data_IF_486944322969
#
_entry.id   IF_486944322969
#
_cell.length_a   1.000
_cell.length_b   1.000
_cell.length_c   1.000
_cell.angle_alpha   90.00
_cell.angle_beta   90.00
_cell.angle_gamma   90.00
#
_symmetry.space_group_name_H-M   'P 1'
#
loop_
_entity.id
_entity.type
_entity.pdbx_description
1 polymer ?
#
# COMPACT_ATOMS: atom_id res chain seq x y z
N UNK A 1 23.23 -8.50 -7.36
CA UNK A 1 22.22 -7.31 -7.43
C UNK A 1 23.09 -6.32 -8.35
N UNK A 2 24.20 -5.99 -7.92
CA UNK A 2 24.78 -4.80 -8.36
C UNK A 2 25.08 -4.63 -9.84
N UNK A 3 25.08 -6.00 -10.42
CA UNK A 3 25.26 -6.25 -11.46
C UNK A 3 24.01 -5.59 -12.54
N UNK A 4 22.87 -5.97 -11.74
CA UNK A 4 21.18 -5.79 -12.64
C UNK A 4 21.19 -4.90 -12.15
N UNK A 5 21.36 -3.85 -11.40
CA UNK A 5 21.14 -2.65 -11.03
C UNK A 5 21.99 -2.10 -12.36
N UNK A 6 23.12 -1.88 -12.24
CA UNK A 6 23.88 -1.48 -12.89
C UNK A 6 23.28 -1.30 -14.85
N UNK A 7 22.15 -2.23 -15.07
CA UNK A 7 22.11 -2.63 -16.36
C UNK A 7 20.64 -1.75 -16.72
N UNK A 8 20.53 -0.96 -15.47
CA UNK A 8 19.29 -0.03 -15.79
C UNK A 8 19.17 1.40 -15.38
N UNK A 9 17.97 1.93 -15.72
CA UNK A 9 18.32 3.84 -15.74
C UNK A 9 17.93 4.13 -14.26
N UNK A 10 17.33 2.99 -13.35
CA UNK A 10 17.19 3.56 -12.39
C UNK A 10 17.73 4.68 -11.67
N UNK A 11 17.63 5.54 -10.92
CA UNK A 11 18.52 6.57 -10.47
C UNK A 11 18.76 6.41 -8.78
N UNK A 12 17.92 5.50 -8.30
CA UNK A 12 18.20 4.84 -6.89
C UNK A 12 17.17 3.14 -6.51
N UNK A 13 17.39 2.53 -6.19
CA UNK A 13 17.16 1.46 -5.48
C UNK A 13 17.44 0.90 -3.61
N UNK A 14 16.41 0.58 -2.94
CA UNK A 14 16.84 0.06 -2.00
C UNK A 14 16.12 -1.88 -1.52
N UNK A 15 16.71 -2.46 -1.31
CA UNK A 15 16.29 -3.93 -1.77
C UNK A 15 16.86 -4.51 0.29
N UNK A 16 15.82 -6.00 0.39
CA UNK A 16 16.24 -6.25 1.86
C UNK A 16 15.36 -7.19 1.72
N UNK A 17 16.27 -8.14 2.52
CA UNK A 17 15.80 -10.22 2.48
C UNK A 17 16.16 -9.40 3.95
N UNK A 18 14.57 -9.88 4.62
CA UNK A 18 14.28 -9.83 6.01
C UNK A 18 14.02 -11.55 6.58
N UNK A 19 14.72 -11.90 7.76
CA UNK A 19 14.44 -13.56 8.10
C UNK A 19 14.00 -13.36 9.35
N UNK A 20 12.73 -14.01 9.48
CA UNK A 20 12.67 -14.24 11.24
C UNK A 20 13.57 -14.14 12.35
N UNK A 21 14.57 -14.99 12.04
CA UNK A 21 15.60 -14.73 13.03
C UNK A 21 16.45 -13.77 13.39
N UNK A 22 15.61 -12.55 12.91
CA UNK A 22 15.99 -11.22 12.97
C UNK A 22 17.27 -11.10 12.25
N UNK A 23 17.59 -11.49 11.05
CA UNK A 23 18.95 -11.12 10.22
C UNK A 23 17.79 -10.21 9.16
N UNK A 24 18.64 -9.02 8.96
CA UNK A 24 18.18 -8.39 7.76
C UNK A 24 19.17 -8.17 6.69
N UNK A 25 18.80 -8.23 5.60
CA UNK A 25 20.37 -7.99 4.27
C UNK A 25 19.88 -7.13 3.37
N UNK A 26 20.78 -6.26 3.40
CA UNK A 26 20.13 -4.82 2.57
C UNK A 26 21.06 -4.89 1.43
N UNK A 27 20.46 -4.13 0.32
CA UNK A 27 21.13 -3.82 -1.23
C UNK A 27 20.60 -2.51 -1.19
N UNK A 28 21.84 -1.79 -1.27
CA UNK A 28 21.06 0.01 -1.83
C UNK A 28 22.04 -0.01 -3.02
N UNK A 29 21.53 1.08 -3.59
CA UNK A 29 21.99 1.47 -4.84
C UNK A 29 21.34 2.96 -5.40
N UNK A 30 22.30 3.65 -6.19
CA UNK A 30 22.08 4.84 -6.74
C UNK A 30 22.21 5.47 -5.36
N UNK A 31 21.87 7.59 -5.45
CA UNK A 31 21.45 7.88 -4.68
C UNK A 31 20.33 8.42 -3.82
N UNK A 32 20.09 9.01 -2.67
CA UNK A 32 19.13 9.72 -2.25
C UNK A 32 18.58 10.58 -2.85
N UNK A 33 19.27 11.49 -3.17
CA UNK A 33 18.96 12.68 -4.16
C UNK A 33 19.76 12.76 -5.51
N UNK A 34 18.37 12.78 -6.56
CA UNK A 34 19.33 12.20 -7.84
C UNK A 34 20.18 13.46 -8.58
N UNK A 35 20.31 14.49 -8.36
CA UNK A 35 21.09 15.06 -8.96
C UNK A 35 22.17 15.51 -8.11
N UNK A 36 22.65 15.68 -6.83
CA UNK A 36 23.75 16.57 -6.01
C UNK A 36 25.02 14.96 -6.08
N UNK A 37 24.51 13.74 -5.93
CA UNK A 37 25.57 12.51 -6.06
C UNK A 37 25.96 12.76 -4.73
N UNK A 38 25.86 13.23 -3.61
CA UNK A 38 26.74 13.50 -2.32
C UNK A 38 26.29 12.27 -1.24
N UNK A 39 25.10 11.58 -1.40
CA UNK A 39 24.51 11.07 -0.41
C UNK A 39 24.34 9.67 -1.01
N UNK A 40 24.81 8.48 -0.81
CA UNK A 40 24.20 7.26 -1.24
C UNK A 40 22.97 6.53 -0.79
N UNK A 41 21.65 5.88 -1.29
CA UNK A 41 20.76 5.72 -1.06
C UNK A 41 20.95 4.36 0.13
N UNK A 42 20.32 4.32 1.12
CA UNK A 42 20.49 2.70 2.01
C UNK A 42 19.22 2.83 2.49
N UNK A 43 19.93 1.74 3.88
CA UNK A 43 18.31 1.17 4.20
C UNK A 43 17.47 1.97 4.89
N UNK A 44 18.12 2.90 5.36
CA UNK A 44 17.74 3.93 6.25
C UNK A 44 17.02 5.49 5.35
N UNK A 45 17.69 4.92 4.11
CA UNK A 45 16.61 6.35 3.27
C UNK A 45 15.21 6.11 3.18
N UNK A 46 14.65 7.51 3.13
CA UNK A 46 13.17 7.84 3.42
C UNK A 46 12.07 7.42 2.04
N UNK A 47 11.64 6.50 1.87
CA UNK A 47 10.60 6.89 0.93
C UNK A 47 8.66 6.62 1.18
N UNK A 48 7.84 7.46 0.42
CA UNK A 48 7.02 7.49 -0.11
C UNK A 48 6.37 6.33 -0.23
N UNK A 49 6.10 5.38 1.00
CA UNK A 49 5.63 3.72 0.88
C UNK A 49 3.99 3.36 -0.03
N UNK A 50 3.58 4.80 -0.13
CA UNK A 50 2.24 4.29 -1.10
C UNK A 50 1.40 3.51 -0.46
N UNK A 51 0.55 2.75 -1.13
CA UNK A 51 -0.40 1.81 -0.43
C UNK A 51 0.28 0.59 0.21
N UNK A 52 1.44 0.44 0.64
CA UNK A 52 2.14 -0.14 1.24
C UNK A 52 1.27 0.29 2.37
N UNK A 53 1.07 1.22 3.20
CA UNK A 53 0.55 1.56 4.63
C UNK A 53 -0.43 0.92 4.76
N UNK A 54 -1.51 -0.25 3.46
CA UNK A 54 -2.39 -0.58 4.05
C UNK A 54 -2.25 -1.45 5.45
N UNK A 55 -1.28 -2.41 4.97
CA UNK A 55 -1.22 -3.39 5.81
C UNK A 55 -0.77 -2.90 7.21
N UNK A 56 -0.28 -1.51 7.32
CA UNK A 56 -0.13 -1.32 8.87
C UNK A 56 -1.32 -0.69 9.30
N UNK A 57 -2.46 -0.08 8.42
CA UNK A 57 -3.78 -0.17 8.72
C UNK A 57 -4.49 -0.86 8.78
N UNK A 58 -4.23 -2.17 8.31
CA UNK A 58 -5.03 -3.57 8.96
C UNK A 58 -4.77 -3.93 10.27
N UNK A 59 -3.45 -4.07 10.31
CA UNK A 59 -2.86 -4.50 11.19
C UNK A 59 -3.51 -3.60 13.20
N UNK A 60 -3.42 -2.27 12.70
CA UNK A 60 -4.29 -1.14 13.29
C UNK A 60 -5.75 -1.29 13.85
N UNK A 61 -6.52 -1.54 12.54
CA UNK A 61 -8.05 -2.41 12.41
C UNK A 61 -7.79 -3.33 13.97
N UNK A 62 -6.98 -4.26 13.18
CA UNK A 62 -6.64 -6.23 14.14
C UNK A 62 -6.78 -5.57 15.58
N UNK A 63 -6.07 -4.69 16.06
CA UNK A 63 -5.78 -4.35 17.42
C UNK A 63 -6.92 -3.88 17.71
N UNK A 64 -8.09 -2.89 17.08
CA UNK A 64 -9.40 -2.51 18.17
C UNK A 64 -10.41 -4.01 17.96
N UNK A 65 -9.98 -4.65 17.02
CA UNK A 65 -10.91 -6.08 17.10
C UNK A 65 -10.43 -7.02 18.47
N UNK A 66 -9.13 -7.36 18.52
CA UNK A 66 -8.76 -7.41 20.18
C UNK A 66 -9.13 -6.78 21.24
N UNK A 67 -9.11 -5.60 21.07
CA UNK A 67 -9.62 -4.67 21.61
C UNK A 67 -11.21 -4.85 21.96
N UNK A 68 -11.75 -5.63 21.31
CA UNK A 68 -13.20 -5.49 21.34
C UNK A 68 -14.38 -4.68 21.38
N UNK A 69 -13.21 -3.21 20.71
CA UNK A 69 -13.81 -2.07 19.89
C UNK A 69 -14.86 -2.29 18.60
N UNK A 70 -14.38 -3.24 17.75
CA UNK A 70 -14.94 -2.79 16.93
C UNK A 70 -15.37 -4.46 16.10
N UNK A 71 -15.96 -4.97 15.40
CA UNK A 71 -16.13 -6.06 14.75
C UNK A 71 -15.59 -6.35 13.22
N UNK A 72 -14.88 -7.39 12.33
CA UNK A 72 -14.96 -7.58 11.30
C UNK A 72 -15.89 -6.89 10.23
N UNK A 73 -17.28 -7.90 11.07
CA UNK A 73 -18.53 -7.86 10.21
C UNK A 73 -19.63 -6.47 10.65
N UNK A 74 -18.97 -5.76 11.20
CA UNK A 74 -19.62 -4.39 11.93
C UNK A 74 -20.11 -3.69 10.63
N UNK A 75 -21.17 -2.91 10.32
CA UNK A 75 -21.29 -2.21 9.18
C UNK A 75 -20.94 -0.91 9.48
N UNK A 76 -19.54 -0.21 8.47
CA UNK A 76 -18.90 1.03 8.69
C UNK A 76 -20.41 2.28 9.29
N UNK A 77 -20.92 1.82 8.73
CA UNK A 77 -22.19 3.22 9.46
C UNK A 77 -22.18 3.06 10.57
N UNK A 78 -21.71 2.14 11.57
CA UNK A 78 -22.30 2.51 12.95
C UNK A 78 -20.91 3.46 13.39
N UNK A 79 -19.87 3.46 12.92
CA UNK A 79 -18.68 4.27 12.75
C UNK A 79 -18.69 5.78 11.90
N UNK A 80 -19.39 5.54 10.81
CA UNK A 80 -19.22 6.46 10.19
C UNK A 80 -20.42 7.02 9.42
N UNK A 81 -21.43 7.55 9.42
CA UNK A 81 -22.78 7.29 8.90
C UNK A 81 -22.97 7.93 7.51
N UNK A 82 -22.35 8.60 7.41
CA UNK A 82 -22.21 9.23 5.84
C UNK A 82 -21.96 8.19 4.65
N UNK A 83 -21.33 7.18 5.57
CA UNK A 83 -21.05 6.05 3.60
C UNK A 83 -22.51 5.49 3.60
N UNK A 84 -23.48 5.68 4.36
CA UNK A 84 -25.05 4.40 3.53
C UNK A 84 -25.51 5.94 2.70
N UNK A 85 -24.75 7.27 2.80
CA UNK A 85 -25.37 8.25 1.10
C UNK A 85 -24.44 8.03 0.51
N UNK A 86 -23.32 7.35 0.03
CA UNK A 86 -22.97 6.25 -0.86
C UNK A 86 -23.95 5.79 -2.13
N UNK A 87 -23.80 6.18 -3.51
CA UNK A 87 -24.64 5.52 -4.14
C UNK A 87 -23.84 4.69 -5.21
N UNK A 88 -24.40 3.91 -5.94
CA UNK A 88 -23.74 3.18 -6.88
C UNK A 88 -23.84 3.94 -8.17
N UNK A 89 -22.63 4.10 -8.87
CA UNK A 89 -22.40 4.55 -10.10
C UNK A 89 -22.57 3.41 -11.24
N UNK A 90 -23.33 3.79 -12.02
CA UNK A 90 -24.26 2.11 -12.74
C UNK A 90 -24.10 2.85 -14.50
N UNK A 91 -23.24 2.68 -15.07
CA UNK A 91 -23.70 3.57 -16.81
C UNK A 91 -24.49 5.04 -16.22
N UNK A 92 -23.52 5.83 -15.93
CA UNK A 92 -23.68 7.40 -15.74
C UNK A 92 -25.08 7.69 -14.85
N UNK A 93 -25.31 6.89 -14.35
CA UNK A 93 -26.39 6.90 -13.22
C UNK A 93 -26.26 6.49 -12.04
N UNK A 94 -26.87 7.21 -10.83
CA UNK A 94 -26.75 7.11 -9.40
C UNK A 94 -27.97 6.11 -9.04
N UNK A 95 -28.18 5.05 -8.19
CA UNK A 95 -28.68 4.06 -7.63
C UNK A 95 -28.46 3.73 -6.06
N UNK A 96 -29.45 3.63 -5.32
CA UNK A 96 -29.29 2.92 -3.75
C UNK A 96 -28.41 2.15 -3.24
N UNK A 97 -27.24 1.77 -2.44
CA UNK A 97 -26.77 0.86 -2.37
C UNK A 97 -27.68 0.00 -1.51
N UNK A 98 -28.37 -1.24 -1.00
CA UNK A 98 -28.94 -2.12 -0.85
C UNK A 98 -28.41 -3.06 0.60
N UNK A 99 -26.93 -3.10 -0.11
CA UNK A 99 -25.70 -4.10 1.00
C UNK A 99 -25.36 -3.42 2.08
N UNK A 100 -25.24 -2.82 3.54
CA UNK A 100 -24.42 -2.51 4.46
C UNK A 100 -23.07 -3.06 3.69
N UNK A 101 -21.79 -1.47 3.81
CA UNK A 101 -20.33 -1.91 3.67
C UNK A 101 -20.07 -2.21 5.14
N UNK A 102 -19.14 -3.20 5.32
CA UNK A 102 -18.52 -3.44 6.61
C UNK A 102 -17.28 -3.32 6.77
N UNK A 103 -16.69 -3.47 7.99
CA UNK A 103 -15.30 -2.63 8.14
C UNK A 103 -14.72 -4.41 7.22
N UNK A 104 -14.65 -5.43 7.37
CA UNK A 104 -14.32 -6.91 6.36
C UNK A 104 -14.07 -6.42 5.07
N UNK A 105 -15.40 -5.56 4.27
CA UNK A 105 -15.57 -5.17 2.87
C UNK A 105 -14.20 -4.35 2.47
N UNK A 106 -14.40 -3.31 3.53
CA UNK A 106 -12.86 -2.28 3.48
C UNK A 106 -11.76 -2.91 3.25
N UNK A 107 -11.46 -3.92 4.58
CA UNK A 107 -9.63 -4.65 4.15
C UNK A 107 -9.81 -5.27 3.19
N UNK A 108 -10.85 -5.78 2.49
CA UNK A 108 -10.68 -6.80 1.26
C UNK A 108 -10.74 -6.45 -0.14
N UNK A 109 -11.01 -5.36 -0.23
CA UNK A 109 -11.36 -4.30 -1.10
C UNK A 109 -12.95 -5.10 -1.60
N UNK A 110 -14.02 -5.67 -0.89
CA UNK A 110 -14.84 -5.96 -1.93
C UNK A 110 -16.07 -4.87 -1.36
N UNK A 111 -15.74 -3.41 -1.10
CA UNK A 111 -17.14 -2.69 -0.68
C UNK A 111 -17.78 -1.86 -2.09
N UNK A 112 -16.85 -2.74 -3.59
CA UNK A 112 -17.63 -1.84 -4.17
C UNK A 112 -16.47 -0.06 -4.72
N UNK A 113 -16.09 0.14 -3.64
CA UNK A 113 -15.32 1.51 -3.47
C UNK A 113 -14.44 1.43 -4.60
N UNK A 114 -13.84 2.06 -5.57
CA UNK A 114 -12.66 2.24 -6.35
C UNK A 114 -11.83 3.04 -6.00
N UNK A 115 -10.78 2.95 -7.04
CA UNK A 115 -10.41 4.24 -7.51
C UNK A 115 -10.13 4.85 -8.86
N UNK A 116 -10.02 6.11 -9.33
CA UNK A 116 -10.52 6.16 -10.64
C UNK A 116 -9.50 4.90 -11.52
N UNK A 117 -7.88 5.32 -11.19
CA UNK A 117 -7.74 4.63 -12.25
C UNK A 117 -7.87 2.67 -11.89
N UNK A 118 -8.57 2.71 -11.64
CA UNK A 118 -9.02 0.84 -11.29
C UNK A 118 -10.25 0.78 -11.85
N UNK A 119 -11.41 1.68 -12.16
CA UNK A 119 -12.60 1.55 -12.89
C UNK A 119 -13.20 3.11 -13.66
N UNK A 120 -13.15 2.74 -14.83
CA UNK A 120 -13.57 3.40 -16.30
C UNK A 120 -14.98 4.57 -15.41
N UNK A 121 -15.84 3.92 -15.01
CA UNK A 121 -17.14 4.56 -14.93
C UNK A 121 -16.44 5.96 -13.74
N UNK A 122 -15.29 5.43 -12.30
CA UNK A 122 -15.25 6.48 -11.79
C UNK A 122 -14.15 7.62 -12.31
N UNK A 123 -13.35 6.91 -13.39
CA UNK A 123 -12.71 7.60 -14.02
C UNK A 123 -13.36 8.74 -15.22
N UNK A 124 -14.59 8.37 -15.43
CA UNK A 124 -14.92 9.42 -16.34
C UNK A 124 -16.24 10.49 -15.41
N UNK A 125 -16.49 9.86 -13.99
CA UNK A 125 -17.15 10.93 -13.50
C UNK A 125 -16.54 11.43 -12.28
N UNK A 126 -15.24 11.63 -12.00
CA UNK A 126 -14.11 12.22 -11.17
C UNK A 126 -13.67 13.55 -12.58
N UNK A 127 -13.30 14.21 -12.70
CA UNK A 127 -12.64 15.29 -13.20
C UNK A 127 -11.23 15.35 -12.65
N UNK A 128 -10.33 15.44 -13.24
CA UNK A 128 -8.95 15.43 -13.67
C UNK A 128 -8.07 16.44 -14.09
N UNK A 129 -7.47 16.81 -13.01
CA UNK A 129 -6.08 17.91 -13.33
C UNK A 129 -5.09 17.53 -13.99
N UNK A 130 -4.35 18.01 -14.99
CA UNK A 130 -2.76 17.17 -16.17
C UNK A 130 -2.21 16.69 -15.07
N UNK A 131 -2.16 17.52 -13.75
CA UNK A 131 -0.83 17.47 -12.49
C UNK A 131 -1.25 16.01 -11.76
N UNK A 132 -1.88 14.83 -11.95
CA UNK A 132 -1.81 13.40 -11.69
C UNK A 132 -2.96 13.19 -10.35
N UNK A 133 -3.33 13.99 -9.66
CA UNK A 133 -4.11 13.98 -8.50
C UNK A 133 -5.42 15.08 -9.03
N UNK A 134 -6.69 14.04 -8.50
CA UNK A 134 -8.15 14.80 -8.57
C UNK A 134 -7.60 16.19 -8.40
N UNK A 135 -8.09 17.43 -9.08
CA UNK A 135 -8.49 18.69 -8.27
C UNK A 135 -9.20 18.44 -6.85
N UNK A 136 -8.29 18.89 -5.91
CA UNK A 136 -9.53 19.14 -5.00
C UNK A 136 -10.74 19.96 -5.33
N UNK A 137 -11.97 19.31 -6.07
CA UNK A 137 -13.05 20.35 -5.75
C UNK A 137 -13.17 20.34 -4.61
N UNK A 138 -13.05 21.23 -3.95
CA UNK A 138 -13.43 21.93 -3.01
C UNK A 138 -15.45 21.95 -3.45
N UNK A 139 -15.72 20.61 -3.14
CA UNK A 139 -17.76 21.17 -2.85
C UNK A 139 -17.72 21.88 -1.97
N UNK A 140 -17.83 22.72 -2.09
CA UNK A 140 -18.32 23.64 -1.12
C UNK A 140 -19.62 23.70 -0.66
N UNK A 141 -20.58 22.35 -1.24
CA UNK A 141 -22.13 22.06 -1.11
C UNK A 141 -22.52 21.29 -0.60
N UNK A 142 -21.27 20.16 -0.07
CA UNK A 142 -21.55 18.69 0.81
C UNK A 142 -20.88 19.03 1.57
N UNK A 143 -22.13 19.04 3.14
CA UNK A 143 -22.11 18.35 4.56
C UNK A 143 -21.60 17.48 4.91
N UNK A 144 -20.55 16.59 3.60
CA UNK A 144 -19.74 15.36 4.08
C UNK A 144 -18.23 15.65 4.66
N UNK A 145 -18.02 15.46 6.11
CA UNK A 145 -16.47 15.60 6.50
C UNK A 145 -15.82 14.45 5.62
N UNK A 146 -16.12 14.21 4.94
CA UNK A 146 -14.88 13.25 4.10
C UNK A 146 -13.47 14.13 3.91
N UNK A 147 -12.51 14.01 5.07
CA UNK A 147 -11.67 14.61 5.00
C UNK A 147 -10.74 14.19 4.05
N UNK A 148 -11.01 13.79 3.04
CA UNK A 148 -9.96 12.90 2.02
C UNK A 148 -10.02 13.80 0.47
N UNK A 149 -10.44 14.92 0.06
CA UNK A 149 -10.31 15.57 -1.11
C UNK A 149 -11.67 15.35 -1.48
N UNK A 150 -11.81 14.11 -2.55
CA UNK A 150 -13.11 13.56 -3.27
C UNK A 150 -14.06 12.85 -2.42
N UNK A 151 -15.36 12.85 -2.68
CA UNK A 151 -16.10 11.42 -2.18
C UNK A 151 -15.95 10.29 -2.82
N UNK A 152 -15.78 9.37 -2.00
CA UNK A 152 -15.48 7.74 -2.60
C UNK A 152 -16.89 7.60 -3.92
N UNK A 153 -16.52 6.71 -4.71
CA UNK A 153 -17.60 6.01 -5.59
C UNK A 153 -17.58 4.61 -5.67
N UNK A 154 -18.72 4.51 -5.06
CA UNK A 154 -19.15 3.04 -5.29
C UNK A 154 -19.65 2.69 -6.70
N UNK A 155 -19.00 1.65 -7.18
CA UNK A 155 -19.55 1.19 -8.48
C UNK A 155 -20.97 -0.22 -8.75
N UNK A 156 -20.28 -0.98 -7.63
CA UNK A 156 -21.61 -1.98 -7.51
C UNK A 156 -21.64 -2.47 -5.39
N UNK A 157 -22.79 -3.43 -5.60
CA UNK A 157 -23.10 -3.55 -4.14
C UNK A 157 -21.85 -4.48 -3.70
N UNK A 158 -21.67 -4.32 -2.08
CA UNK A 158 -20.32 -4.92 -1.14
C UNK A 158 -20.92 -6.50 -1.51
N UNK A 159 -19.69 -7.17 -1.59
CA UNK A 159 -19.43 -8.51 -1.51
C UNK A 159 -20.05 -8.87 -3.25
N UNK A 160 -20.47 -8.49 -3.79
CA UNK A 160 -20.21 -8.78 -5.83
C UNK A 160 -19.12 -9.00 -6.05
N UNK A 161 -18.12 -8.33 -5.94
CA UNK A 161 -17.04 -8.56 -6.56
C UNK A 161 -15.46 -7.40 -5.82
N UNK A 162 -14.19 -8.00 -6.43
CA UNK A 162 -13.23 -7.37 -5.98
C UNK A 162 -12.70 -6.32 -6.42
N UNK A 163 -12.53 -4.97 -5.91
CA UNK A 163 -12.13 -3.66 -6.67
C UNK A 163 -11.22 -3.26 -5.88
N UNK A 164 -10.00 -2.87 -6.09
CA UNK A 164 -8.62 -2.05 -5.41
C UNK A 164 -9.48 -0.31 -5.41
N UNK A 165 -9.78 0.11 -4.01
CA UNK A 165 -9.91 1.19 -3.97
C UNK A 165 -9.64 1.62 -2.89
N UNK A 166 -10.60 3.19 -2.39
CA UNK A 166 -9.97 3.55 -1.41
C UNK A 166 -10.45 3.63 -0.08
N UNK A 167 -10.72 2.40 0.04
CA UNK A 167 -11.29 1.26 1.22
C UNK A 167 -10.75 1.29 2.82
N UNK A 168 -9.09 1.39 2.71
CA UNK A 168 -8.43 1.48 4.06
C UNK A 168 -8.28 3.36 4.39
N UNK A 169 -8.34 4.30 3.29
CA UNK A 169 -8.95 5.50 3.72
C UNK A 169 -9.84 5.49 4.48
N UNK A 170 -11.15 4.96 4.05
CA UNK A 170 -12.48 5.20 4.82
C UNK A 170 -12.37 4.48 6.43
N UNK A 171 -11.19 2.95 6.34
CA UNK A 171 -11.23 2.30 7.17
C UNK A 171 -9.90 3.20 8.80
N UNK A 172 -9.26 3.83 8.04
CA UNK A 172 -8.28 4.73 9.19
C UNK A 172 -9.63 5.89 9.25
N UNK A 173 -10.38 6.13 9.14
CA UNK A 173 -11.40 7.32 10.16
C UNK A 173 -12.16 6.03 10.80
N UNK A 174 -12.65 5.12 10.70
CA UNK A 174 -13.33 4.26 12.05
C UNK A 174 -12.26 4.23 13.08
N UNK A 175 -10.57 3.97 12.86
CA UNK A 175 -9.76 3.90 13.09
C UNK A 175 -9.85 5.32 14.77
N UNK A 176 -9.69 6.58 14.09
CA UNK A 176 -9.62 7.74 14.35
C UNK A 176 -11.14 8.29 15.17
N UNK A 177 -12.34 7.46 14.56
CA UNK A 177 -13.59 7.84 15.31
C UNK A 177 -13.84 7.03 16.69
N UNK A 178 -13.33 5.38 16.75
CA UNK A 178 -13.27 4.76 18.04
C UNK A 178 -12.09 5.24 18.80
N UNK A 179 -11.00 6.11 18.12
CA UNK A 179 -9.91 6.09 19.36
C UNK A 179 -10.35 7.79 19.89
N UNK A 180 -10.68 8.41 19.18
CA UNK A 180 -10.47 10.11 19.19
C UNK A 180 -9.41 10.31 18.99
N UNK A 181 -8.17 10.01 18.38
CA UNK A 181 -7.01 10.21 18.29
C UNK A 181 -6.62 10.13 16.25
N UNK A 182 -5.63 11.13 16.20
CA UNK A 182 -5.31 11.24 14.71
C UNK A 182 -4.31 9.78 14.78
N UNK A 183 -4.52 9.34 13.15
CA UNK A 183 -4.65 8.58 12.34
C UNK A 183 -2.91 8.10 13.41
N UNK A 184 -2.40 9.65 12.86
CA UNK A 184 -0.90 9.60 12.88
C UNK A 184 0.04 8.92 14.14
N UNK A 185 -1.21 9.52 15.64
CA UNK A 185 -0.76 9.63 16.82
C UNK A 185 -0.81 7.92 17.39
N UNK A 186 -1.94 7.43 16.55
CA UNK A 186 -2.29 6.24 17.06
C UNK A 186 -1.23 5.00 16.35
N UNK A 187 -0.69 5.47 14.60
CA UNK A 187 -0.03 4.47 14.27
C UNK A 187 1.65 4.55 15.67
N UNK A 188 2.02 5.72 16.07
CA UNK A 188 2.97 5.94 16.36
C UNK A 188 3.14 5.52 17.97
N UNK A 189 2.12 5.34 18.80
CA UNK A 189 1.61 4.77 20.05
C UNK A 189 2.03 3.62 19.85
N UNK A 190 0.86 2.76 19.27
CA UNK A 190 0.40 1.39 19.25
C UNK A 190 0.96 0.47 18.05
N UNK A 191 1.89 0.94 17.41
CA UNK A 191 2.60 0.43 16.56
C UNK A 191 4.40 0.96 16.39
N UNK A 192 5.07 1.82 16.14
CA UNK A 192 6.19 2.49 15.41
C UNK A 192 7.15 2.38 16.38
N UNK A 193 6.75 2.96 17.51
CA UNK A 193 6.88 3.34 19.07
C UNK A 193 7.77 1.63 19.51
N UNK A 194 6.57 0.74 19.39
CA UNK A 194 6.97 -0.59 19.84
C UNK A 194 7.76 -0.96 19.38
N UNK A 195 8.14 -1.03 17.80
CA UNK A 195 8.83 -1.41 17.06
C UNK A 195 10.17 -0.86 17.15
N UNK A 196 10.29 0.51 17.10
CA UNK A 196 11.34 1.10 17.08
C UNK A 196 11.41 1.52 15.94
N UNK A 197 10.49 1.62 14.78
CA UNK A 197 10.20 2.15 13.79
C UNK A 197 10.38 3.88 13.52
N UNK A 198 11.33 4.68 13.61
CA UNK A 198 11.36 5.68 14.07
C UNK A 198 11.66 6.92 12.62
N UNK A 199 11.75 6.35 11.82
CA UNK A 199 11.66 7.19 10.05
C UNK A 199 10.29 6.61 9.66
N UNK A 200 9.16 6.22 10.44
CA UNK A 200 7.94 6.09 9.47
C UNK A 200 6.75 7.04 10.16
N UNK A 201 6.12 7.71 9.44
CA UNK A 201 5.48 8.75 9.60
C UNK A 201 4.47 9.32 8.32
N UNK A 202 3.26 9.78 9.06
CA UNK A 202 2.82 10.53 8.21
C UNK A 202 3.53 11.89 7.48
N UNK A 203 3.40 12.94 8.38
CA UNK A 203 4.16 13.76 8.89
C UNK A 203 5.80 14.11 9.32
N UNK A 204 6.73 13.87 8.52
CA UNK A 204 8.33 14.05 8.58
C UNK A 204 8.67 15.11 9.30
N UNK A 205 9.15 14.80 10.22
CA UNK A 205 9.83 16.09 10.85
C UNK A 205 11.57 16.39 9.90
N UNK A 206 11.51 17.48 9.92
CA UNK A 206 12.60 18.68 9.07
C UNK A 206 13.83 17.41 9.22
N UNK A 207 14.70 16.42 10.30
CA UNK A 207 15.63 15.64 10.19
C UNK A 207 15.31 14.27 8.93
N UNK A 208 14.06 14.19 9.34
CA UNK A 208 13.58 12.75 8.50
C UNK A 208 13.48 13.12 6.85
N UNK A 209 12.72 14.08 7.12
CA UNK A 209 12.50 14.88 5.50
C UNK A 209 14.27 15.06 5.16
N UNK A 210 15.17 15.46 5.76
CA UNK A 210 16.36 15.73 4.92
C UNK A 210 16.89 14.58 4.42
N UNK A 211 16.68 13.22 4.73
CA UNK A 211 16.79 11.48 4.65
C UNK A 211 15.71 11.08 3.78
N UNK A 212 14.35 11.76 2.94
CA UNK A 212 13.87 11.76 2.37
C UNK A 212 14.22 11.05 0.76
N UNK A 213 13.99 10.48 -0.18
CA UNK A 213 14.18 10.26 -1.36
C UNK A 213 13.92 10.81 -2.39
N UNK A 214 14.71 11.51 -3.47
CA UNK A 214 13.81 12.23 -4.42
C UNK A 214 13.06 11.41 -5.21
N UNK A 215 11.89 12.12 -6.10
CA UNK A 215 10.68 11.51 -6.56
C UNK A 215 10.36 12.09 -8.24
N UNK A 216 10.18 11.27 -8.80
CA UNK A 216 10.17 11.35 -10.25
C UNK A 216 8.56 10.90 -10.70
N UNK A 217 9.20 10.71 -11.91
CA UNK A 217 8.35 10.16 -13.42
C UNK A 217 8.97 9.81 -14.42
N UNK A 218 8.61 8.50 -15.12
CA UNK A 218 9.66 8.50 -16.33
C UNK A 218 8.84 9.21 -17.43
N UNK A 219 8.90 9.70 -18.09
CA UNK A 219 9.08 10.83 -18.95
C UNK A 219 8.50 9.96 -20.57
N UNK A 220 7.11 10.15 -20.86
CA UNK A 220 7.06 9.30 -21.91
C UNK A 220 7.00 9.40 -23.51
N UNK A 221 7.75 10.46 -23.18
CA UNK A 221 8.66 11.06 -24.81
C UNK A 221 10.28 10.84 -25.09
N UNK A 222 10.90 10.62 -23.95
CA UNK A 222 12.29 10.48 -23.18
C UNK A 222 12.45 9.28 -23.28
N UNK A 223 11.52 8.41 -22.39
CA UNK A 223 11.89 7.43 -21.35
C UNK A 223 12.33 7.25 -20.34
N UNK A 224 13.02 8.75 -19.80
CA UNK A 224 13.94 8.50 -19.30
C UNK A 224 13.39 9.24 -17.46
N UNK A 225 14.26 8.85 -16.67
CA UNK A 225 13.24 9.12 -15.18
C UNK A 225 13.86 10.61 -15.19
N UNK A 226 12.68 11.36 -14.61
CA UNK A 226 12.39 13.12 -14.58
C UNK A 226 12.25 12.99 -12.66
N UNK A 227 13.27 13.91 -12.26
CA UNK A 227 13.26 14.39 -10.54
C UNK A 227 11.99 15.64 -10.84
N UNK A 228 10.86 15.09 -9.62
CA UNK A 228 9.87 16.45 -9.78
C UNK A 228 10.49 17.19 -8.36
N UNK A 229 10.82 18.63 -9.03
CA UNK A 229 11.44 18.91 -7.85
C UNK A 229 10.75 19.72 -7.07
N UNK A 230 9.25 19.88 -7.03
CA UNK A 230 8.14 19.90 -6.02
C UNK A 230 8.14 18.97 -4.67
N UNK A 231 8.28 17.84 -5.09
CA UNK A 231 8.35 16.77 -4.40
C UNK A 231 9.77 16.99 -3.14
N UNK A 232 10.93 17.65 -3.67
CA UNK A 232 11.42 18.45 -2.72
C UNK A 232 11.27 19.21 -1.64
N UNK A 233 9.91 19.81 -1.49
CA UNK A 233 9.44 20.46 -0.24
C UNK A 233 9.17 19.64 0.62
N UNK A 234 8.88 20.29 1.69
CA UNK A 234 7.97 19.39 2.67
C UNK A 234 6.59 19.60 2.35
N UNK A 235 5.82 18.29 2.63
CA UNK A 235 4.17 18.11 3.02
C UNK A 235 3.83 18.06 3.91
N UNK A 236 2.91 18.95 4.51
CA UNK A 236 1.99 18.50 5.91
C UNK A 236 0.17 18.12 5.53
N UNK A 237 0.36 17.28 6.18
CA UNK A 237 -1.28 17.01 6.26
C UNK A 237 -2.00 16.89 7.58
N UNK A 238 -2.93 17.75 7.24
CA UNK A 238 -3.48 17.52 8.84
C UNK A 238 -4.73 16.30 8.65
N UNK A 239 -4.58 15.36 7.79
CA UNK A 239 -5.58 14.13 7.41
C UNK A 239 -4.47 12.90 6.86
N UNK A 240 -4.13 12.59 7.69
CA UNK A 240 -3.22 11.28 6.97
C UNK A 240 -4.11 10.22 6.81
N UNK A 241 -3.94 9.78 5.61
CA UNK A 241 -4.44 8.55 4.71
C UNK A 241 -4.01 7.21 4.68
N UNK A 242 -4.76 6.85 5.23
CA UNK A 242 -4.78 5.21 5.87
C UNK A 242 -4.23 4.17 4.81
N UNK A 243 -4.43 4.68 3.30
CA UNK A 243 -4.68 3.77 2.35
C UNK A 243 -3.10 4.15 1.65
N UNK A 244 -2.29 5.36 1.58
CA UNK A 244 -1.33 5.77 0.79
C UNK A 244 -0.49 6.94 1.70
N UNK A 245 -0.56 7.08 2.92
CA UNK A 245 0.01 8.58 3.12
C UNK A 245 1.22 8.28 3.99
N UNK A 246 1.91 7.02 4.19
CA UNK A 246 2.74 6.80 5.19
C UNK A 246 4.24 6.69 4.41
N UNK A 247 4.84 7.61 4.85
CA UNK A 247 6.98 7.20 4.73
C UNK A 247 7.41 6.61 5.49
N UNK A 248 8.85 5.46 4.54
CA UNK A 248 9.32 4.60 5.36
C UNK A 248 10.69 4.74 5.34
N UNK A 249 11.21 3.88 5.82
CA UNK A 249 12.37 2.90 5.83
C UNK A 249 12.39 1.91 4.97
N UNK A 250 13.38 1.40 3.96
CA UNK A 250 13.67 -0.47 4.06
C UNK A 250 13.70 -1.14 5.34
N UNK A 251 14.48 -0.77 6.10
CA UNK A 251 14.78 -0.88 7.56
C UNK A 251 13.18 -1.39 8.58
N UNK A 252 12.54 0.47 8.38
CA UNK A 252 11.56 0.03 9.12
C UNK A 252 10.57 -0.80 8.75
N UNK A 253 10.30 -0.69 7.04
CA UNK A 253 9.11 -1.54 6.89
C UNK A 253 9.46 -3.03 7.04
N UNK A 254 10.71 -3.23 6.77
CA UNK A 254 11.51 -4.61 7.14
C UNK A 254 11.55 -5.30 9.08
N UNK A 255 11.35 -3.91 9.88
CA UNK A 255 11.13 -4.35 10.98
C UNK A 255 9.50 -4.59 11.42
N UNK A 256 8.59 -4.00 10.63
CA UNK A 256 6.86 -4.16 10.76
C UNK A 256 6.85 -5.28 10.24
N UNK A 257 7.55 -5.80 9.02
CA UNK A 257 7.19 -7.82 8.27
C UNK A 257 7.87 -8.80 9.43
N UNK A 258 9.60 -8.10 10.25
CA UNK A 258 9.87 -8.74 11.11
C UNK A 258 9.00 -9.13 12.43
N UNK A 259 8.26 -8.43 12.93
CA UNK A 259 7.26 -8.45 13.79
C UNK A 259 6.26 -9.27 13.52
N UNK A 260 5.32 -9.23 12.30
CA UNK A 260 4.60 -9.98 11.89
C UNK A 260 4.90 -11.55 11.42
N UNK A 261 6.53 -11.84 11.23
CA UNK A 261 6.73 -13.19 10.88
C UNK A 261 7.38 -13.87 12.56
N UNK A 262 7.00 -13.24 13.18
CA UNK A 262 7.02 -13.65 15.02
C UNK A 262 5.90 -13.93 15.55
N UNK A 263 4.50 -13.87 14.95
CA UNK A 263 3.65 -13.66 15.11
C UNK A 263 2.94 -12.72 15.98
N UNK A 264 3.18 -11.45 15.22
CA UNK A 264 3.22 -9.88 15.90
C UNK A 264 3.48 -9.49 17.35
N UNK A 265 4.24 -10.38 17.20
CA UNK A 265 5.64 -9.70 18.57
C UNK A 265 7.13 -9.42 18.66
N UNK A 266 7.79 -8.51 18.87
CA UNK A 266 9.25 -8.14 18.07
C UNK A 266 9.82 -7.67 19.73
N UNK A 267 11.18 -7.84 20.20
CA UNK A 267 11.97 -7.33 20.92
C UNK A 267 11.27 -7.47 22.74
N UNK A 268 9.82 -8.57 22.73
CA UNK A 268 8.95 -8.14 24.07
C UNK A 268 8.07 -7.36 23.60
N UNK A 269 7.66 -6.64 22.82
CA UNK A 269 6.50 -5.72 22.23
C UNK A 269 5.91 -6.26 21.61
N UNK A 270 4.41 -6.63 22.12
CA UNK A 270 3.63 -7.51 21.43
C UNK A 270 2.39 -6.22 20.24
N UNK A 271 2.15 -6.25 19.14
CA UNK A 271 1.90 -4.79 18.16
C UNK A 271 -0.15 -6.08 18.31
N UNK A 272 0.22 -7.27 17.82
CA UNK A 272 -0.94 -8.12 17.78
C UNK A 272 -0.65 -9.46 18.04
N UNK A 273 -1.50 -10.32 18.17
CA UNK A 273 -1.78 -11.26 18.68
C UNK A 273 -1.50 -12.43 17.24
N UNK A 274 -0.90 -13.42 18.18
CA UNK A 274 -0.68 -15.13 16.88
C UNK A 274 -2.14 -15.59 16.12
N UNK A 275 -3.43 -15.26 16.62
CA UNK A 275 -4.46 -15.44 16.32
C UNK A 275 -4.79 -14.48 15.11
N UNK A 276 -4.79 -13.33 14.82
CA UNK A 276 -4.65 -11.88 14.67
C UNK A 276 -3.73 -11.55 13.43
N UNK A 277 -2.31 -12.61 13.93
CA UNK A 277 -0.99 -12.68 12.19
C UNK A 277 -2.01 -13.55 11.12
N UNK A 278 -2.50 -15.12 11.98
CA UNK A 278 -3.07 -16.38 11.38
C UNK A 278 -4.11 -15.68 10.18
N UNK A 279 -5.31 -14.22 11.16
CA UNK A 279 -6.58 -13.94 10.36
C UNK A 279 -5.62 -13.26 9.39
N UNK A 280 -4.74 -12.01 9.51
CA UNK A 280 -4.22 -11.61 8.33
C UNK A 280 -3.78 -12.44 7.05
N UNK A 281 -3.56 -13.62 7.08
CA UNK A 281 -3.04 -14.43 6.34
C UNK A 281 -4.22 -15.29 5.85
N UNK A 282 -5.60 -15.20 6.07
CA UNK A 282 -6.75 -15.81 5.68
C UNK A 282 -7.20 -15.91 4.27
N UNK A 283 -7.11 -16.75 3.41
CA UNK A 283 -8.54 -16.28 2.26
C UNK A 283 -9.78 -15.55 2.22
N UNK A 284 -10.01 -14.49 2.00
CA UNK A 284 -11.51 -13.81 2.04
C UNK A 284 -12.19 -13.51 0.92
N UNK A 285 -11.87 -13.95 -0.20
CA UNK A 285 -12.79 -14.32 -1.19
C UNK A 285 -12.90 -15.72 -1.74
N UNK A 286 -14.05 -16.03 -1.42
CA UNK A 286 -14.81 -17.16 -1.43
C UNK A 286 -15.19 -17.78 -2.72
N UNK A 287 -15.94 -16.79 -3.67
CA UNK A 287 -16.95 -16.91 -4.86
C UNK A 287 -16.15 -16.42 -6.00
N UNK A 288 -15.21 -15.38 -5.84
CA UNK A 288 -14.31 -14.37 -6.76
C UNK A 288 -12.87 -14.45 -6.42
N UNK A 289 -11.89 -14.00 -7.30
CA UNK A 289 -10.56 -13.29 -7.18
C UNK A 289 -10.16 -12.41 -7.60
N UNK A 290 -8.89 -11.87 -7.40
CA UNK A 290 -8.97 -10.47 -8.00
C UNK A 290 -8.77 -10.77 -9.00
N UNK A 291 -9.47 -9.25 -9.84
CA UNK A 291 -9.47 -8.99 -11.21
C UNK A 291 -8.92 -7.32 -11.03
N UNK A 292 -7.61 -7.41 -11.37
CA UNK A 292 -7.37 -6.34 -12.23
C UNK A 292 -7.82 -5.65 -13.34
N UNK A 293 -8.53 -4.57 -13.53
CA UNK A 293 -8.57 -3.78 -14.59
C UNK A 293 -8.44 -2.60 -14.81
N UNK A 294 -7.59 -2.12 -14.94
CA UNK A 294 -6.70 -0.68 -14.79
C UNK A 294 -7.30 -0.23 -15.92
N UNK A 295 -7.61 1.33 -15.58
CA UNK A 295 -7.69 2.29 -17.01
C UNK A 295 -6.40 2.55 -16.81
N UNK A 296 -6.34 2.88 -18.41
CA UNK A 296 -4.62 3.31 -18.54
C UNK A 296 -4.31 4.88 -17.99
N UNK A 297 -4.12 5.14 -17.71
CA UNK A 297 -3.11 6.28 -16.89
C UNK A 297 -1.69 6.82 -16.87
N UNK A 298 -1.21 8.30 -16.51
CA UNK A 298 0.11 8.61 -16.55
C UNK A 298 0.62 8.05 -15.37
N UNK A 299 -0.44 7.01 -14.29
CA UNK A 299 -0.22 6.98 -12.81
C UNK A 299 0.36 5.37 -13.07
N UNK A 300 -0.35 4.51 -13.98
CA UNK A 300 -0.28 2.84 -13.92
C UNK A 300 0.64 2.87 -15.62
N UNK A 301 1.63 2.11 -15.88
CA UNK A 301 1.91 1.75 -16.68
C UNK A 301 1.20 0.89 -17.79
N UNK A 302 0.51 0.45 -18.92
CA UNK A 302 0.35 -0.47 -19.65
C UNK A 302 1.15 -1.46 -20.35
N UNK A 303 1.32 -2.45 -19.42
CA UNK A 303 2.42 -3.29 -19.05
C UNK A 303 2.31 -4.77 -19.95
N UNK A 304 2.75 -5.25 -20.93
CA UNK A 304 1.81 -6.32 -21.17
C UNK A 304 1.66 -7.28 -20.08
N UNK A 305 0.76 -8.29 -20.37
CA UNK A 305 -0.52 -8.78 -19.81
C UNK A 305 0.78 -9.86 -18.78
N UNK A 306 1.88 -10.17 -19.01
CA UNK A 306 3.11 -11.24 -18.25
C UNK A 306 3.63 -10.45 -17.34
N UNK A 307 3.37 -8.92 -17.16
CA UNK A 307 4.45 -8.08 -16.42
C UNK A 307 3.20 -7.23 -14.97
N UNK A 308 2.18 -7.69 -15.50
CA UNK A 308 1.31 -7.39 -14.05
C UNK A 308 1.57 -7.96 -13.06
N UNK A 309 1.42 -6.78 -11.73
CA UNK A 309 1.94 -6.99 -10.51
C UNK A 309 0.89 -7.73 -9.81
N UNK A 310 -0.25 -7.82 -10.05
CA UNK A 310 -1.08 -8.65 -9.56
C UNK A 310 -1.85 -9.94 -10.17
N UNK A 311 -1.57 -10.90 -10.31
CA UNK A 311 -2.70 -12.42 -10.94
C UNK A 311 -3.86 -11.88 -10.71
N UNK A 312 -4.62 -12.32 -11.91
CA UNK A 312 -6.20 -12.82 -11.77
C UNK A 312 -6.86 -14.02 -11.23
N UNK A 313 -5.92 -14.80 -10.82
CA UNK A 313 -6.09 -16.04 -10.13
C UNK A 313 -5.79 -15.82 -8.90
N UNK A 314 -5.40 -14.92 -8.31
CA UNK A 314 -5.17 -14.94 -6.88
C UNK A 314 -5.93 -14.45 -5.81
N UNK A 315 -6.15 -14.69 -4.11
CA UNK A 315 -7.01 -14.30 -3.44
C UNK A 315 -6.57 -13.06 -2.87
N UNK A 316 -7.24 -12.36 -1.81
CA UNK A 316 -7.17 -11.29 -1.19
C UNK A 316 -7.10 -11.61 0.37
N UNK A 317 -6.14 -11.20 1.26
CA UNK A 317 -6.66 -11.53 2.81
C UNK A 317 -7.41 -9.88 3.31
N UNK A 318 -7.32 -9.76 4.80
CA UNK A 318 -7.74 -8.76 5.05
C UNK A 318 -6.01 -7.41 4.98
N UNK A 319 -5.16 -8.02 4.17
CA UNK A 319 -4.10 -7.06 4.16
C UNK A 319 -2.96 -7.20 2.93
N UNK A 320 -3.82 -8.38 2.42
CA UNK A 320 -2.67 -8.25 0.95
C UNK A 320 -3.34 -9.36 -0.34
N UNK A 321 -2.66 -9.31 -1.26
CA UNK A 321 -2.71 -10.43 -2.16
C UNK A 321 -2.12 -11.46 -1.77
N UNK A 322 -2.57 -12.79 -1.95
CA UNK A 322 -2.25 -14.33 -1.69
C UNK A 322 -1.88 -15.07 -2.82
N UNK A 323 -0.57 -15.11 -2.82
CA UNK A 323 -0.02 -16.09 -4.49
C UNK A 323 -0.93 -17.46 -3.75
N UNK A 324 -2.18 -17.99 -5.39
CA UNK A 324 -2.76 -18.53 -5.95
C UNK A 324 -2.29 -20.33 -6.55
N UNK A 325 -1.22 -19.37 -7.15
CA UNK A 325 -0.58 -20.65 -8.16
C UNK A 325 0.53 -20.65 -8.09
N UNK A 326 1.57 -22.00 -7.29
CA UNK A 326 2.57 -22.26 -6.67
C UNK A 326 3.39 -22.61 -8.49
N UNK A 327 3.09 -23.43 -9.57
CA UNK A 327 3.67 -23.60 -10.40
C UNK A 327 4.47 -22.57 -11.48
N UNK A 328 4.07 -21.88 -11.46
CA UNK A 328 4.68 -20.57 -12.76
C UNK A 328 5.02 -19.37 -11.87
N UNK A 329 5.74 -19.18 -10.56
CA UNK A 329 6.15 -18.00 -9.79
C UNK A 329 7.74 -18.99 -9.06
N UNK A 330 7.84 -17.75 -8.89
CA UNK A 330 9.55 -18.01 -7.90
C UNK A 330 8.75 -18.03 -6.62
N UNK A 331 7.37 -17.21 -6.12
CA UNK A 331 6.70 -17.59 -4.39
C UNK A 331 5.72 -18.70 -4.23
N UNK A 332 6.07 -19.30 -3.55
CA UNK A 332 5.12 -20.08 -3.03
C UNK A 332 3.88 -19.76 -3.10
N UNK A 333 2.78 -20.89 -2.72
CA UNK A 333 1.17 -20.60 -2.63
C UNK A 333 1.12 -20.25 -1.10
N UNK A 334 0.17 -19.22 -1.04
CA UNK A 334 -0.64 -18.49 0.47
C UNK A 334 0.90 -17.41 0.79
N UNK A 335 1.86 -17.15 -0.18
CA UNK A 335 2.90 -15.84 0.12
C UNK A 335 1.87 -14.74 0.04
N UNK A 336 2.15 -13.76 0.54
CA UNK A 336 1.52 -12.60 0.81
C UNK A 336 2.29 -11.19 -0.09
N UNK A 337 1.99 -10.80 -0.48
CA UNK A 337 2.37 -9.74 -0.93
C UNK A 337 1.65 -8.59 -1.86
N UNK A 338 2.18 -7.16 -1.65
CA UNK A 338 1.76 -6.03 -2.48
C UNK A 338 2.53 -4.75 -2.67
N UNK A 339 2.32 -3.60 -3.20
CA UNK A 339 2.73 -2.93 -3.56
C UNK A 339 2.38 -1.00 -3.13
N UNK A 340 3.39 -0.06 -3.33
CA UNK A 340 2.99 0.98 -3.62
C UNK A 340 3.86 1.94 -4.37
N UNK A 341 2.48 2.72 -5.37
CA UNK A 341 2.67 3.45 -6.44
C UNK A 341 3.68 3.57 -7.24
N UNK A 342 4.66 4.25 -6.32
CA UNK A 342 6.25 4.67 -6.91
C UNK A 342 6.86 3.52 -7.01
N UNK A 343 6.57 2.71 -7.38
CA UNK A 343 7.38 0.79 -7.56
C UNK A 343 7.93 0.59 -6.21
N UNK A 344 7.43 0.96 -5.37
CA UNK A 344 7.49 -0.25 -4.16
C UNK A 344 7.02 -1.68 -4.05
N UNK A 345 7.94 -2.50 -3.88
CA UNK A 345 6.85 -4.03 -3.44
C UNK A 345 7.43 -4.36 -2.78
N UNK A 346 6.54 -5.74 -2.02
CA UNK A 346 6.79 -6.32 -0.77
C UNK A 346 6.53 -7.99 -0.91
N UNK A 347 7.28 -9.07 -0.09
CA UNK A 347 6.56 -10.06 -0.10
C UNK A 347 6.79 -10.83 1.09
N UNK A 348 5.77 -10.93 1.46
CA UNK A 348 5.55 -12.13 3.17
C UNK A 348 5.23 -13.16 2.80
N UNK A 349 6.30 -14.00 3.35
CA UNK A 349 6.15 -15.35 3.37
C UNK A 349 6.44 -16.02 4.45
N UNK A 350 5.71 -15.86 5.41
CA UNK A 350 5.53 -16.57 6.57
C UNK A 350 5.94 -18.28 6.69
N UNK A 351 5.71 -19.29 5.70
CA UNK A 351 6.22 -20.27 5.48
C UNK A 351 7.54 -20.65 5.55
N UNK A 352 8.45 -19.79 4.61
CA UNK A 352 9.70 -20.28 4.06
C UNK A 352 10.55 -18.65 5.34
N UNK A 353 9.57 -18.17 6.48
CA UNK A 353 10.03 -17.72 7.43
C UNK A 353 10.96 -16.13 7.30
N UNK A 354 10.74 -15.78 6.08
CA UNK A 354 10.95 -14.34 5.44
C UNK A 354 10.02 -13.62 4.64
N UNK A 355 10.70 -12.41 4.55
CA UNK A 355 10.40 -10.92 3.70
C UNK A 355 11.02 -10.43 2.72
N UNK A 356 10.50 -9.91 2.09
CA UNK A 356 11.15 -9.11 0.77
C UNK A 356 10.55 -7.42 0.72
N UNK A 357 11.98 -6.49 0.67
CA UNK A 357 11.30 -5.23 0.51
C UNK A 357 12.17 -4.97 -0.61
N UNK A 358 11.39 -3.84 -1.63
CA UNK A 358 12.16 -3.09 -2.35
C UNK A 358 11.79 -2.02 -2.64
N UNK A 359 11.95 -0.64 -2.76
CA UNK A 359 12.12 0.36 -2.64
C UNK A 359 12.92 0.97 -3.76
N UNK A 360 11.88 1.75 -4.76
CA UNK A 360 11.98 2.88 -5.73
C UNK A 360 10.91 4.16 -5.78
N UNK A 361 11.03 5.16 -6.22
CA UNK A 361 10.54 6.29 -6.26
C UNK A 361 10.10 7.30 -7.48
N UNK A 362 9.45 6.49 -8.28
CA UNK A 362 9.03 7.24 -9.48
C UNK A 362 7.77 6.68 -10.04
N UNK A 363 7.27 7.43 -10.87
CA UNK A 363 5.96 7.27 -11.89
C UNK A 363 6.07 6.74 -13.26
N UNK A 364 5.60 5.77 -14.22
CA UNK A 364 4.04 5.23 -13.11
C UNK A 364 4.57 4.04 -12.44
N UNK A 365 3.52 3.41 -12.13
CA UNK A 365 3.73 2.46 -11.57
C UNK A 365 3.46 0.75 -11.77
N UNK A 366 4.43 0.03 -11.96
CA UNK A 366 4.30 -1.11 -12.96
C UNK A 366 5.57 -0.78 -13.73
N UNK A 367 6.76 -0.14 -13.66
CA UNK A 367 7.75 0.19 -14.52
C UNK A 367 8.24 -1.08 -15.02
N UNK A 368 8.48 -1.19 -16.10
CA UNK A 368 9.09 -2.97 -16.60
C UNK A 368 10.46 -2.71 -16.09
N UNK A 369 11.32 -1.71 -15.78
CA UNK A 369 12.41 -1.82 -15.59
C UNK A 369 13.00 -2.22 -13.76
N UNK A 370 11.99 -1.41 -13.33
CA UNK A 370 11.74 -1.58 -12.01
C UNK A 370 11.12 -2.78 -11.06
N UNK A 371 10.27 -3.20 -11.45
CA UNK A 371 9.24 -4.59 -11.89
C UNK A 371 10.28 -5.91 -12.18
N UNK A 372 10.93 -6.19 -13.24
CA UNK A 372 12.31 -6.88 -13.23
C UNK A 372 13.24 -7.07 -12.34
N UNK A 373 13.47 -5.71 -11.91
CA UNK A 373 14.67 -6.22 -10.94
C UNK A 373 14.01 -5.98 -9.66
N UNK A 374 13.20 -5.89 -9.15
CA UNK A 374 12.08 -6.57 -8.22
C UNK A 374 12.31 -8.18 -8.09
N UNK A 375 12.04 -8.57 -9.43
CA UNK A 375 11.74 -10.14 -9.43
C UNK A 375 12.97 -10.85 -9.67
N UNK A 376 14.01 -10.04 -10.08
CA UNK A 376 15.59 -10.83 -9.91
C UNK A 376 15.95 -10.83 -8.61
N UNK A 377 15.43 -9.74 -7.83
CA UNK A 377 15.69 -9.63 -6.32
C UNK A 377 14.82 -10.87 -5.29
N UNK A 378 14.03 -11.50 -5.58
CA UNK A 378 13.13 -11.75 -5.33
C UNK A 378 13.55 -13.75 -5.74
N UNK A 379 13.98 -13.86 -6.86
CA UNK A 379 14.28 -15.04 -7.39
C UNK A 379 15.52 -15.70 -6.92
N UNK A 380 16.29 -14.56 -6.36
CA UNK A 380 17.73 -14.57 -6.03
C UNK A 380 17.45 -15.12 -4.44
N UNK A 381 16.28 -14.15 -3.61
CA UNK A 381 16.28 -14.42 -2.42
C UNK A 381 15.64 -16.09 -2.22
N UNK A 382 14.89 -16.49 -3.26
CA UNK A 382 14.71 -17.93 -3.16
C UNK A 382 15.05 -18.90 -3.36
N UNK A 383 15.93 -18.41 -4.64
CA UNK A 383 17.15 -19.81 -4.74
C UNK A 383 18.21 -20.12 -3.66
N UNK A 384 18.49 -18.60 -2.42
CA UNK A 384 18.97 -19.16 -1.50
C UNK A 384 18.36 -19.80 -0.63
N UNK A 385 17.71 -19.46 -0.43
CA UNK A 385 16.44 -21.10 0.85
C UNK A 385 16.44 -21.98 -0.01
N UNK A 386 16.95 -22.32 -1.27
CA UNK A 386 16.84 -23.88 -1.83
C UNK A 386 17.74 -24.46 -1.43
N UNK A 387 19.01 -23.49 -1.56
CA UNK A 387 20.44 -24.52 -1.07
C UNK A 387 20.85 -25.03 0.57
#
# INVERSE_FOLDING_TARGET
MKTEFDKTDLPSAVMGKISKNGTMKFYSFGNEKWDDGTKKADENTIFNIASMTKAVTSVAILQLVEKEKISLDDPVSDYIPEINQLKILANDLFKESLQPITIRNLLTHTSGIGYWFTNQAIANDVQYDDDFFPKEDIIEDVEYDWKFGTQPRQVFEANERWLYGRNLDIASRVIEKITGQSLESYFIENIFNQLGMHSTRFNLTEELFERKASRGFRDSSTGKIIENLDARLPAFSDYPNGGGGLKSSAKDYGTFLLCLLNNGILNNNRILSENSVELLMEKQLDNFNIKWDSVSSAVISDSNEQMNFLDNNDNHSLAWALETNPNEKIRPQNTGYWAGIYNSYYTFDPENELAIVYFSQFLPFNDETSFTLYKKFEEKVYNEIKQ
#
